data_IF_941487043033
#
_entry.id   IF_941487043033
#
_cell.length_a   1.000
_cell.length_b   1.000
_cell.length_c   1.000
_cell.angle_alpha   90.00
_cell.angle_beta   90.00
_cell.angle_gamma   90.00
#
_symmetry.space_group_name_H-M   'P 1'
#
loop_
_entity.id
_entity.type
_entity.pdbx_description
1 polymer ?
#
# COMPACT_ATOMS: atom_id res chain seq x y z
N UNK A 1 4.93 32.81 -11.96
CA UNK A 1 5.30 32.04 -13.40
C UNK A 1 5.67 31.02 -12.93
N UNK A 2 6.94 30.60 -11.85
CA UNK A 2 7.57 29.76 -11.34
C UNK A 2 6.68 28.46 -11.40
N UNK A 3 5.61 28.67 -10.49
CA UNK A 3 4.91 27.02 -9.95
C UNK A 3 4.01 26.65 -11.59
N UNK A 4 4.25 27.10 -12.64
CA UNK A 4 3.02 26.65 -13.74
C UNK A 4 4.30 25.50 -14.49
N UNK A 5 5.59 26.07 -14.42
CA UNK A 5 6.92 25.03 -15.28
C UNK A 5 7.00 24.00 -14.36
N UNK A 6 6.85 23.83 -13.07
CA UNK A 6 6.86 22.82 -12.06
C UNK A 6 5.87 21.71 -12.51
N UNK A 7 4.51 22.06 -12.61
CA UNK A 7 3.29 21.46 -13.02
C UNK A 7 3.20 20.46 -14.83
N UNK A 8 4.25 21.51 -15.67
CA UNK A 8 4.31 20.52 -16.72
C UNK A 8 5.74 19.68 -16.98
N UNK A 9 6.75 19.31 -15.89
CA UNK A 9 7.88 19.05 -15.58
C UNK A 9 7.60 17.47 -15.78
N UNK A 10 7.87 16.72 -16.60
CA UNK A 10 7.78 15.46 -16.63
C UNK A 10 9.00 14.71 -17.49
N UNK A 11 9.59 13.90 -16.94
CA UNK A 11 11.05 13.44 -17.43
C UNK A 11 11.50 11.89 -16.57
N UNK A 12 12.24 10.76 -16.90
CA UNK A 12 12.35 9.92 -16.38
C UNK A 12 13.70 10.08 -15.77
N UNK A 13 13.70 9.33 -14.71
CA UNK A 13 14.94 9.62 -13.95
C UNK A 13 15.67 8.80 -13.07
N UNK A 14 16.81 8.11 -12.24
CA UNK A 14 17.00 7.18 -12.08
C UNK A 14 15.55 6.27 -11.41
N UNK A 15 15.11 7.63 -10.56
CA UNK A 15 13.99 6.68 -9.34
C UNK A 15 12.42 6.38 -9.86
N UNK A 16 12.53 6.37 -11.30
CA UNK A 16 11.29 6.56 -12.04
C UNK A 16 11.07 7.54 -12.99
N UNK A 17 9.66 8.20 -13.25
CA UNK A 17 9.22 8.93 -13.86
C UNK A 17 8.95 10.26 -12.58
N UNK A 18 9.56 11.43 -12.85
CA UNK A 18 9.45 12.50 -12.19
C UNK A 18 8.40 13.59 -12.53
N UNK A 19 7.16 13.61 -11.38
CA UNK A 19 6.39 14.99 -12.40
C UNK A 19 6.10 15.37 -10.75
N UNK A 20 5.11 16.68 -11.00
CA UNK A 20 4.81 17.04 -9.96
C UNK A 20 3.39 17.50 -9.41
N UNK A 21 2.54 17.51 -8.14
CA UNK A 21 0.98 18.05 -8.39
C UNK A 21 1.13 19.14 -7.28
N UNK A 22 0.42 20.26 -7.01
CA UNK A 22 0.94 21.29 -6.21
C UNK A 22 2.04 21.41 -5.80
N UNK A 23 2.97 20.91 -6.58
CA UNK A 23 4.39 21.13 -5.78
C UNK A 23 4.75 19.67 -5.29
N UNK A 24 4.51 19.15 -4.97
CA UNK A 24 5.18 17.83 -4.47
C UNK A 24 5.41 17.16 -6.01
N UNK A 25 6.25 15.72 -5.31
CA UNK A 25 6.64 14.63 -6.45
C UNK A 25 5.86 13.66 -6.25
N UNK A 26 4.81 13.43 -7.11
CA UNK A 26 4.14 11.84 -7.47
C UNK A 26 5.08 11.14 -7.42
N UNK A 27 5.20 9.82 -6.42
CA UNK A 27 5.82 9.14 -6.67
C UNK A 27 5.41 7.58 -6.19
N UNK A 28 6.11 6.27 -5.85
CA UNK A 28 5.85 5.39 -5.71
C UNK A 28 6.19 4.93 -3.58
N UNK A 29 5.69 3.92 -3.19
CA UNK A 29 5.74 3.65 -2.02
C UNK A 29 5.87 2.46 -1.87
N UNK A 30 6.56 2.10 -0.97
CA UNK A 30 7.37 0.43 -0.84
C UNK A 30 6.36 0.20 0.36
N UNK A 31 5.83 -0.82 0.27
CA UNK A 31 5.38 -1.65 1.75
C UNK A 31 6.16 -2.60 2.26
N UNK A 32 6.44 -2.48 3.65
CA UNK A 32 7.37 -3.33 4.38
C UNK A 32 5.93 -4.22 5.29
N UNK A 33 6.51 -5.43 5.41
CA UNK A 33 6.17 -6.44 6.76
C UNK A 33 7.40 -6.77 7.80
N UNK A 34 6.68 -6.38 8.73
CA UNK A 34 7.82 -6.62 9.84
C UNK A 34 7.21 -8.66 10.28
N UNK A 35 8.73 -9.12 9.94
CA UNK A 35 8.50 -10.62 9.85
C UNK A 35 9.75 -10.81 10.58
N UNK A 36 9.39 -12.16 11.97
CA UNK A 36 10.65 -12.33 12.86
C UNK A 36 11.76 -11.25 13.18
N UNK A 37 11.71 -10.10 13.39
CA UNK A 37 12.58 -9.19 13.52
C UNK A 37 13.16 -8.64 12.30
N UNK A 38 12.62 -9.00 11.22
CA UNK A 38 13.04 -8.23 9.92
C UNK A 38 12.07 -7.44 9.36
N UNK A 39 12.46 -6.15 8.47
CA UNK A 39 11.34 -5.73 7.24
C UNK A 39 11.75 -6.23 6.11
N UNK A 40 10.22 -6.97 5.98
CA UNK A 40 10.61 -7.51 4.23
C UNK A 40 9.50 -6.71 2.95
N UNK A 41 10.23 -6.44 2.20
CA UNK A 41 9.54 -6.03 0.85
C UNK A 41 8.17 -6.83 0.89
N UNK A 42 7.06 -6.45 0.72
CA UNK A 42 6.09 -7.11 0.74
C UNK A 42 4.94 -6.39 -0.51
N UNK A 43 5.14 -5.12 -1.17
CA UNK A 43 4.67 -4.85 -2.24
C UNK A 43 4.95 -3.50 -2.77
N UNK A 44 4.26 -2.62 -3.44
CA UNK A 44 4.92 -1.29 -4.26
C UNK A 44 3.39 -0.75 -4.46
N UNK A 45 3.05 0.70 -4.22
CA UNK A 45 1.86 1.35 -4.86
C UNK A 45 2.33 2.40 -4.98
N UNK A 46 2.04 2.19 -6.40
CA UNK A 46 2.67 3.89 -7.87
C UNK A 46 1.52 4.76 -7.91
N UNK A 47 1.54 5.74 -7.37
CA UNK A 47 0.58 7.12 -7.40
C UNK A 47 0.28 7.93 -8.68
N UNK A 48 1.04 7.54 -9.63
CA UNK A 48 0.83 7.84 -10.84
C UNK A 48 -0.30 7.25 -11.37
N UNK A 49 -0.60 6.22 -11.45
CA UNK A 49 -1.60 4.99 -12.05
C UNK A 49 -2.29 4.80 -11.10
N UNK A 50 -2.13 4.93 -9.64
CA UNK A 50 -3.53 4.60 -8.47
C UNK A 50 -3.27 3.18 -8.67
N UNK A 51 -1.78 2.39 -8.73
CA UNK A 51 -1.81 1.16 -8.56
C UNK A 51 -1.09 0.39 -7.64
N UNK A 52 -1.72 -0.08 -6.53
CA UNK A 52 -1.10 -0.90 -5.44
C UNK A 52 -0.76 -2.60 -6.29
N UNK A 53 0.15 -2.59 -6.28
CA UNK A 53 1.49 -4.09 -7.03
C UNK A 53 1.55 -4.53 -5.44
N UNK A 54 1.12 -5.73 -5.64
CA UNK A 54 1.48 -6.51 -4.08
C UNK A 54 1.80 -7.93 -4.48
N UNK A 55 2.61 -8.47 -5.85
CA UNK A 55 3.40 -8.77 -6.32
C UNK A 55 4.59 -8.27 -6.69
N UNK A 56 4.81 -7.20 -6.32
CA UNK A 56 6.02 -6.35 -6.46
C UNK A 56 6.79 -6.43 -5.03
N UNK A 57 6.82 -7.80 -4.35
CA UNK A 57 7.66 -8.28 -3.41
C UNK A 57 6.87 -9.87 -2.56
N UNK A 58 7.60 -10.08 -1.48
CA UNK A 58 7.14 -11.86 -1.04
C UNK A 58 5.43 -11.09 -0.73
N UNK A 59 4.93 -12.75 -0.58
CA UNK A 59 3.54 -12.30 -0.55
C UNK A 59 3.61 -12.09 0.89
N UNK A 60 2.05 -11.12 1.21
CA UNK A 60 1.91 -10.59 2.70
C UNK A 60 1.34 -12.14 3.40
N UNK A 61 2.17 -12.26 4.50
CA UNK A 61 1.35 -13.40 5.47
C UNK A 61 0.76 -12.64 6.90
N UNK A 62 -0.31 -13.53 7.36
CA UNK A 62 -0.82 -13.13 8.33
C UNK A 62 -0.72 -14.68 9.28
N UNK A 63 -1.05 -14.35 10.60
CA UNK A 63 -1.11 -15.51 11.51
C UNK A 63 -2.07 -17.05 10.65
N UNK A 64 -3.11 -16.75 10.74
CA UNK A 64 -4.49 -17.54 10.29
C UNK A 64 -4.55 -17.52 8.55
N UNK A 65 -3.13 -16.92 7.79
CA UNK A 65 -3.26 -16.83 6.51
C UNK A 65 -4.15 -15.94 6.06
N UNK A 66 -5.17 -14.88 6.91
CA UNK A 66 -6.25 -13.99 6.56
C UNK A 66 -5.87 -12.86 7.01
N UNK A 67 -6.49 -11.49 6.21
CA UNK A 67 -6.31 -10.65 7.29
C UNK A 67 -7.18 -10.44 8.33
N UNK A 68 -7.09 -9.60 9.44
CA UNK A 68 -7.99 -9.64 10.27
C UNK A 68 -9.26 -9.08 9.91
N UNK A 69 -10.12 -9.23 10.53
CA UNK A 69 -11.83 -8.69 10.05
C UNK A 69 -11.69 -7.09 11.17
N UNK A 70 -12.79 -6.12 10.94
CA UNK A 70 -12.76 -5.23 11.12
C UNK A 70 -13.39 -5.05 12.52
N UNK A 71 -14.03 -6.24 12.43
CA UNK A 71 -15.16 -6.13 13.75
C UNK A 71 -15.22 -7.99 14.07
N UNK A 72 -15.86 -7.91 15.18
CA UNK A 72 -16.16 -9.26 15.97
C UNK A 72 -17.89 -9.33 15.32
N UNK A 73 -18.02 -11.00 14.99
CA UNK A 73 -19.23 -11.51 14.65
C UNK A 73 -20.09 -11.81 15.70
N UNK A 74 -20.91 -11.32 16.08
CA UNK A 74 -22.47 -12.08 17.29
C UNK A 74 -22.95 -12.78 16.58
N UNK A 75 -23.02 -13.98 17.15
CA UNK A 75 -23.88 -15.12 16.69
C UNK A 75 -24.77 -15.45 18.03
N UNK A 76 -25.89 -14.91 17.81
CA UNK A 76 -27.24 -15.62 19.13
C UNK A 76 -27.10 -16.90 18.91
N UNK A 77 -27.21 -17.95 20.09
CA UNK A 77 -27.84 -19.41 20.09
C UNK A 77 -29.07 -19.70 20.85
N UNK A 78 -29.80 -20.34 20.78
CA UNK A 78 -30.57 -21.25 21.61
C UNK A 78 -30.20 -21.64 22.45
N UNK A 79 -29.97 -21.73 24.10
CA UNK A 79 -30.06 -22.98 24.68
C UNK A 79 -31.32 -23.50 25.28
N UNK A 80 -31.20 -25.01 25.29
CA UNK A 80 -32.19 -26.03 25.94
C UNK A 80 -31.18 -26.58 26.81
N UNK A 81 -32.31 -26.72 27.72
CA UNK A 81 -32.47 -27.13 29.47
C UNK A 81 -33.03 -28.32 29.52
N UNK A 82 -32.62 -29.76 29.52
CA UNK A 82 -33.47 -30.86 29.68
C UNK A 82 -33.83 -30.72 31.44
#
# INVERSE_FOLDING_TARGET
MVGRVLNETSFMGVTGRVQFSNGDRIGSMTLLQMRHGKMVKVGEYHAMTDTLDLSAGEPVMWRDGKPPVDRSIKIDELRHVS
#
